data_IF_019950835849
#
_entry.id   IF_019950835849
#
_cell.length_a   1.000
_cell.length_b   1.000
_cell.length_c   1.000
_cell.angle_alpha   90.00
_cell.angle_beta   90.00
_cell.angle_gamma   90.00
#
_symmetry.space_group_name_H-M   'P 1'
#
loop_
_entity.id
_entity.type
_entity.pdbx_description
1 polymer ?
#
# COMPACT_ATOMS: atom_id res chain seq x y z
N UNK A 1 -6.92 86.93 -35.83
CA UNK A 1 -6.12 86.28 -36.79
C UNK A 1 -6.38 86.21 -37.95
N UNK A 2 -6.34 86.68 -39.15
CA UNK A 2 -6.21 85.72 -40.35
C UNK A 2 -5.31 84.60 -40.28
N UNK A 3 -5.85 83.52 -40.07
CA UNK A 3 -5.33 82.42 -40.55
C UNK A 3 -4.50 82.18 -41.68
N UNK A 4 -3.38 82.25 -42.11
CA UNK A 4 -2.63 82.81 -43.50
C UNK A 4 -2.51 81.46 -44.34
N UNK A 5 -1.78 80.56 -43.76
CA UNK A 5 -2.45 78.82 -44.14
C UNK A 5 -3.12 77.71 -43.53
N UNK A 6 -3.79 76.88 -44.16
CA UNK A 6 -5.16 76.51 -43.39
C UNK A 6 -5.54 75.33 -44.11
N UNK A 7 -6.24 73.97 -44.16
CA UNK A 7 -6.74 73.09 -45.01
C UNK A 7 -8.13 73.38 -44.91
N UNK A 8 -9.11 72.94 -46.08
CA UNK A 8 -10.23 72.85 -45.89
C UNK A 8 -10.85 71.71 -46.64
N UNK A 9 -11.90 71.16 -46.57
CA UNK A 9 -12.73 70.49 -46.87
C UNK A 9 -13.20 70.85 -48.45
N UNK A 10 -13.06 70.28 -49.51
CA UNK A 10 -13.65 70.84 -51.02
C UNK A 10 -15.46 70.33 -50.84
N UNK A 11 -16.34 70.95 -51.69
CA UNK A 11 -17.75 70.52 -51.72
C UNK A 11 -17.59 68.73 -51.54
N UNK A 12 -16.87 68.44 -52.47
CA UNK A 12 -16.43 67.25 -53.07
C UNK A 12 -16.37 66.09 -51.74
N UNK A 13 -15.18 66.50 -51.20
CA UNK A 13 -14.98 65.71 -50.15
C UNK A 13 -15.60 66.07 -48.76
N UNK A 14 -16.60 67.08 -48.84
CA UNK A 14 -17.09 67.44 -47.77
C UNK A 14 -18.88 66.41 -48.46
N UNK A 15 -19.35 66.32 -49.34
CA UNK A 15 -20.05 64.68 -49.47
C UNK A 15 -20.02 63.49 -49.45
N UNK A 16 -18.73 63.45 -49.72
CA UNK A 16 -18.19 62.28 -49.63
C UNK A 16 -18.42 61.98 -48.07
N UNK A 17 -17.47 62.33 -47.10
CA UNK A 17 -17.33 62.21 -46.12
C UNK A 17 -18.69 61.62 -45.09
N UNK A 18 -19.48 63.00 -45.60
CA UNK A 18 -20.66 62.70 -45.19
C UNK A 18 -21.60 61.54 -45.83
N UNK A 19 -21.25 61.27 -46.47
CA UNK A 19 -21.59 60.21 -47.16
C UNK A 19 -21.42 58.45 -46.50
N UNK A 20 -20.10 58.33 -46.26
CA UNK A 20 -19.54 57.36 -45.86
C UNK A 20 -19.64 57.47 -44.26
N UNK A 21 -20.48 58.23 -43.41
CA UNK A 21 -20.56 58.20 -42.77
C UNK A 21 -22.05 58.09 -42.46
N UNK A 22 -23.00 58.58 -43.43
CA UNK A 22 -24.28 58.15 -43.23
C UNK A 22 -24.77 56.34 -43.78
N UNK A 23 -23.58 56.03 -44.41
CA UNK A 23 -23.64 54.56 -44.61
C UNK A 23 -22.69 53.77 -44.06
N UNK A 24 -22.06 53.95 -43.42
CA UNK A 24 -21.04 53.48 -41.99
C UNK A 24 -20.24 53.05 -42.90
N UNK A 25 -19.58 53.35 -44.28
CA UNK A 25 -18.50 53.04 -44.94
C UNK A 25 -17.26 54.16 -44.92
N UNK A 26 -15.99 53.47 -44.54
CA UNK A 26 -14.56 54.34 -44.63
C UNK A 26 -14.47 55.18 -45.54
N UNK A 27 -14.35 56.00 -45.80
CA UNK A 27 -13.41 56.86 -46.73
C UNK A 27 -11.92 56.41 -46.66
N UNK A 28 -11.55 55.84 -47.58
CA UNK A 28 -9.78 55.51 -48.09
C UNK A 28 -9.19 56.78 -48.65
N UNK A 29 -8.32 57.71 -48.00
CA UNK A 29 -7.46 58.50 -47.93
C UNK A 29 -6.53 58.13 -48.65
N UNK A 30 -5.96 57.76 -50.04
CA UNK A 30 -4.73 57.09 -50.66
C UNK A 30 -3.57 57.97 -50.95
N UNK A 31 -3.87 59.03 -51.60
CA UNK A 31 -2.96 60.20 -52.06
C UNK A 31 -2.60 61.34 -51.72
N UNK A 32 -1.68 62.31 -51.64
CA UNK A 32 -1.14 63.44 -51.87
C UNK A 32 -0.37 64.03 -52.16
N UNK A 33 -1.06 64.82 -52.90
CA UNK A 33 -0.42 65.74 -54.34
C UNK A 33 0.02 67.55 -53.79
N UNK A 34 1.36 67.82 -54.23
CA UNK A 34 2.05 68.99 -53.98
C UNK A 34 2.08 69.52 -55.79
N UNK A 35 1.74 71.31 -55.13
CA UNK A 35 1.95 71.63 -56.53
C UNK A 35 2.42 73.31 -56.23
N UNK A 36 2.66 74.08 -56.85
CA UNK A 36 3.20 75.25 -57.15
C UNK A 36 2.43 76.58 -57.49
N UNK A 37 1.08 75.55 -57.70
CA UNK A 37 0.08 76.99 -57.74
C UNK A 37 0.33 78.10 -58.84
N UNK A 38 1.12 77.61 -60.16
CA UNK A 38 1.77 78.86 -61.41
C UNK A 38 2.56 79.63 -60.28
N UNK A 39 3.10 79.87 -59.24
CA UNK A 39 4.25 80.75 -59.02
C UNK A 39 3.21 81.86 -57.89
N UNK A 40 1.87 81.56 -57.75
CA UNK A 40 1.64 82.26 -56.52
C UNK A 40 0.78 81.81 -55.46
N UNK A 41 0.54 81.99 -54.02
CA UNK A 41 0.07 81.60 -53.07
C UNK A 41 -1.02 81.43 -53.25
N UNK A 42 -1.54 80.20 -53.26
CA UNK A 42 -3.36 79.93 -53.74
C UNK A 42 -4.16 80.39 -52.17
N UNK A 43 -5.59 80.51 -52.61
CA UNK A 43 -6.22 80.59 -51.78
C UNK A 43 -7.25 79.26 -51.35
N UNK A 44 -7.21 78.61 -50.54
CA UNK A 44 -7.74 77.82 -50.88
C UNK A 44 -9.65 77.81 -50.81
N UNK A 45 -9.91 76.86 -51.84
CA UNK A 45 -11.67 77.05 -52.27
C UNK A 45 -12.56 75.75 -52.30
N UNK A 46 -13.43 75.82 -51.41
CA UNK A 46 -14.45 74.51 -51.32
C UNK A 46 -14.40 73.98 -52.67
N UNK A 47 -14.63 75.02 -53.89
CA UNK A 47 -15.26 74.18 -55.08
C UNK A 47 -14.25 73.96 -56.16
N UNK A 48 -12.52 73.93 -55.75
CA UNK A 48 -11.69 73.50 -56.25
C UNK A 48 -12.51 71.60 -56.23
N UNK A 49 -11.97 71.32 -57.70
CA UNK A 49 -11.64 69.81 -58.01
C UNK A 49 -10.50 68.91 -58.39
N UNK A 50 -9.45 70.25 -58.33
CA UNK A 50 -8.19 69.64 -58.90
C UNK A 50 -7.23 70.73 -58.10
N UNK A 51 -5.67 70.69 -58.06
CA UNK A 51 -4.74 71.69 -57.78
C UNK A 51 -4.74 72.15 -59.20
N UNK A 52 -4.13 73.61 -58.77
CA UNK A 52 -4.04 74.67 -59.88
C UNK A 52 -3.12 74.47 -60.71
N UNK A 53 -1.83 73.98 -60.29
CA UNK A 53 -0.56 73.21 -60.72
C UNK A 53 0.08 71.88 -60.02
N UNK A 54 -0.45 70.90 -60.00
CA UNK A 54 0.05 69.72 -59.39
C UNK A 54 1.23 69.42 -60.25
N UNK A 55 2.25 69.37 -59.10
CA UNK A 55 3.67 68.71 -59.69
C UNK A 55 4.13 67.52 -59.26
N UNK A 56 3.56 66.84 -58.02
CA UNK A 56 3.57 65.78 -57.86
C UNK A 56 2.36 65.00 -56.94
N UNK A 57 2.35 63.63 -57.00
CA UNK A 57 1.03 62.72 -56.82
C UNK A 57 1.49 61.74 -56.05
N UNK A 58 1.39 61.20 -55.28
CA UNK A 58 2.01 59.65 -54.13
C UNK A 58 1.66 59.52 -53.41
N UNK A 59 1.35 57.96 -52.31
CA UNK A 59 0.72 57.77 -51.54
C UNK A 59 0.72 58.23 -50.28
N UNK A 60 0.16 58.37 -49.36
CA UNK A 60 0.63 58.46 -48.02
C UNK A 60 1.09 57.80 -47.50
N UNK A 61 2.37 58.16 -46.50
CA UNK A 61 2.97 57.49 -45.38
C UNK A 61 2.40 57.36 -44.24
N UNK A 62 1.73 58.04 -43.59
CA UNK A 62 1.13 57.95 -42.57
C UNK A 62 -0.06 58.71 -42.65
N UNK A 63 -1.62 58.40 -42.05
CA UNK A 63 -2.90 58.90 -41.64
C UNK A 63 -3.15 58.37 -40.23
N UNK A 64 -2.99 59.76 -39.70
CA UNK A 64 -3.83 59.04 -38.01
C UNK A 64 -4.24 60.25 -37.29
N UNK A 65 -5.24 60.10 -36.56
CA UNK A 65 -6.29 61.06 -35.87
C UNK A 65 -4.79 61.91 -35.07
N UNK A 66 -4.93 63.30 -34.71
CA UNK A 66 -3.94 64.06 -33.97
C UNK A 66 -4.41 63.74 -32.24
N UNK A 67 -3.12 63.42 -31.34
CA UNK A 67 -3.57 62.91 -30.50
C UNK A 67 -4.07 64.10 -29.24
N UNK A 68 -3.53 64.88 -29.86
CA UNK A 68 -4.32 65.91 -28.56
C UNK A 68 -5.95 66.78 -29.52
N UNK A 69 -6.07 66.67 -30.44
CA UNK A 69 -7.37 67.12 -30.99
C UNK A 69 -8.48 65.80 -32.36
N UNK A 70 -8.86 65.13 -31.31
CA UNK A 70 -9.85 64.02 -31.89
C UNK A 70 -10.71 64.26 -33.49
N UNK A 71 -10.86 65.77 -33.09
CA UNK A 71 -11.65 66.36 -34.86
C UNK A 71 -10.83 66.75 -36.05
N UNK A 72 -9.29 66.00 -35.89
CA UNK A 72 -7.74 66.35 -36.56
C UNK A 72 -7.41 65.13 -37.06
N UNK A 73 -7.75 65.29 -38.01
CA UNK A 73 -6.46 64.30 -39.36
C UNK A 73 -5.14 64.15 -39.62
N UNK A 74 -4.09 64.01 -39.55
CA UNK A 74 -2.83 63.83 -39.98
C UNK A 74 -2.45 63.18 -40.76
N UNK A 75 -2.13 64.11 -42.00
CA UNK A 75 -1.72 63.49 -43.11
C UNK A 75 -0.52 63.60 -43.48
N UNK A 76 0.65 62.76 -43.56
CA UNK A 76 1.78 62.78 -43.76
C UNK A 76 2.21 61.55 -45.37
N UNK A 77 3.21 62.86 -45.98
CA UNK A 77 4.04 61.79 -47.17
C UNK A 77 5.55 62.71 -47.24
N UNK A 78 5.96 61.84 -47.61
CA UNK A 78 7.86 61.94 -47.72
C UNK A 78 7.67 62.00 -49.47
N UNK A 79 8.31 63.05 -49.11
CA UNK A 79 9.17 63.48 -50.46
C UNK A 79 10.35 63.05 -50.76
N UNK A 80 11.03 61.95 -51.20
CA UNK A 80 12.60 61.63 -51.06
C UNK A 80 13.44 62.63 -51.58
N UNK A 81 14.64 62.12 -51.80
CA UNK A 81 15.38 63.21 -52.48
C UNK A 81 15.70 62.89 -53.92
N UNK A 82 15.75 61.88 -54.29
CA UNK A 82 15.36 61.45 -55.80
C UNK A 82 14.45 62.04 -56.49
N UNK A 83 13.22 62.92 -55.69
CA UNK A 83 11.99 63.38 -56.58
C UNK A 83 12.10 64.91 -56.16
N UNK A 84 12.36 65.81 -57.00
CA UNK A 84 12.13 67.57 -56.89
C UNK A 84 12.45 68.38 -57.99
N UNK A 85 12.95 69.41 -57.52
CA UNK A 85 12.90 70.68 -58.90
C UNK A 85 11.76 71.16 -58.56
N UNK A 86 10.89 71.41 -58.07
CA UNK A 86 9.33 72.51 -58.10
C UNK A 86 9.54 73.03 -56.72
N UNK A 87 8.57 74.19 -56.37
CA UNK A 87 8.08 74.94 -55.23
C UNK A 87 6.58 74.27 -54.65
N UNK A 88 6.68 74.08 -53.59
CA UNK A 88 5.61 73.69 -52.96
C UNK A 88 4.71 74.55 -52.35
N UNK A 89 3.20 74.84 -52.61
CA UNK A 89 2.39 76.37 -52.21
C UNK A 89 1.00 75.70 -52.47
N UNK A 90 0.82 74.42 -52.77
CA UNK A 90 -0.32 73.77 -52.55
C UNK A 90 -0.37 72.19 -52.37
N UNK A 91 -1.29 71.99 -51.39
CA UNK A 91 -1.60 70.75 -50.89
C UNK A 91 -2.76 70.15 -51.31
N UNK A 92 -2.88 68.50 -51.98
CA UNK A 92 -3.91 68.37 -52.33
C UNK A 92 -4.42 66.66 -51.69
N UNK A 93 -5.22 66.21 -50.83
CA UNK A 93 -5.62 65.06 -50.54
C UNK A 93 -6.17 64.16 -51.00
N UNK A 94 -6.23 63.48 -52.12
CA UNK A 94 -7.48 62.54 -52.64
C UNK A 94 -7.51 61.07 -51.98
N UNK A 95 -8.99 60.62 -52.80
CA UNK A 95 -9.06 58.82 -52.37
C UNK A 95 -8.66 58.32 -53.14
N UNK A 96 -9.28 57.08 -52.96
CA UNK A 96 -9.05 55.99 -54.07
C UNK A 96 -9.32 55.65 -55.58
N UNK A 97 -10.81 57.13 -55.58
CA UNK A 97 -11.25 57.04 -56.71
C UNK A 97 -10.37 58.50 -57.19
N UNK A 98 -9.53 58.66 -56.94
CA UNK A 98 -8.55 60.14 -56.91
C UNK A 98 -9.78 61.73 -57.00
N UNK A 99 -10.60 61.72 -56.61
CA UNK A 99 -11.47 63.09 -56.09
C UNK A 99 -10.89 63.55 -54.86
N UNK A 100 -10.15 64.77 -55.28
CA UNK A 100 -9.98 65.86 -54.55
C UNK A 100 -11.01 66.14 -53.25
N UNK A 101 -10.45 65.28 -52.15
CA UNK A 101 -11.02 65.56 -50.74
C UNK A 101 -11.06 66.74 -49.98
N UNK A 102 -10.12 67.10 -50.05
CA UNK A 102 -9.25 68.62 -48.91
C UNK A 102 -8.35 69.24 -49.52
N UNK A 103 -7.87 70.15 -49.86
CA UNK A 103 -6.72 71.13 -50.32
C UNK A 103 -6.26 72.22 -48.99
N UNK A 104 -5.03 72.71 -49.08
CA UNK A 104 -4.51 73.38 -48.15
C UNK A 104 -3.50 74.53 -48.71
N UNK A 105 -2.97 75.81 -48.56
CA UNK A 105 -2.24 76.42 -48.83
C UNK A 105 -0.89 75.96 -47.80
N UNK A 106 0.70 76.42 -48.14
CA UNK A 106 1.72 76.57 -47.38
C UNK A 106 2.39 77.09 -47.78
N UNK A 107 3.65 77.46 -46.65
CA UNK A 107 4.88 78.70 -46.85
C UNK A 107 5.41 77.71 -48.16
N UNK A 108 5.60 78.69 -49.10
CA UNK A 108 6.29 78.64 -50.32
C UNK A 108 7.89 77.89 -49.87
N UNK A 109 7.76 76.56 -50.41
CA UNK A 109 8.67 75.45 -49.79
C UNK A 109 9.69 75.28 -51.60
N UNK A 110 10.77 75.43 -51.34
CA UNK A 110 11.50 74.66 -52.79
C UNK A 110 12.07 73.51 -52.51
N UNK A 111 11.73 72.37 -52.79
CA UNK A 111 12.01 71.13 -52.79
C UNK A 111 13.45 70.81 -53.86
N UNK A 112 14.77 71.30 -53.91
CA UNK A 112 15.32 70.64 -54.82
C UNK A 112 15.59 69.08 -54.89
N UNK A 113 16.11 68.96 -56.19
CA UNK A 113 16.64 67.74 -56.61
C UNK A 113 18.30 67.68 -56.92
N UNK A 114 18.38 65.60 -56.12
CA UNK A 114 19.89 65.33 -55.84
C UNK A 114 20.75 65.98 -57.55
N UNK A 115 20.61 66.58 -58.43
CA UNK A 115 21.09 66.51 -59.38
C UNK A 115 21.65 68.61 -59.32
N UNK A 116 20.70 69.09 -58.42
CA UNK A 116 21.00 70.35 -57.94
C UNK A 116 22.11 70.89 -56.64
N UNK A 117 22.59 69.48 -56.40
CA UNK A 117 24.10 69.11 -55.71
C UNK A 117 23.29 69.07 -54.34
N UNK A 118 22.05 69.25 -54.06
CA UNK A 118 21.43 69.38 -52.12
C UNK A 118 20.43 68.05 -52.07
N UNK A 119 20.41 66.98 -52.00
CA UNK A 119 19.63 65.68 -51.96
C UNK A 119 18.52 66.41 -50.56
N UNK A 120 17.59 66.61 -50.78
CA UNK A 120 16.82 66.68 -49.23
C UNK A 120 15.75 65.93 -49.44
N UNK A 121 15.34 64.94 -48.05
CA UNK A 121 14.00 64.59 -48.01
C UNK A 121 13.28 65.24 -47.09
N UNK A 122 12.00 65.25 -47.63
CA UNK A 122 10.80 66.40 -47.33
C UNK A 122 9.48 65.69 -46.62
N UNK A 123 9.47 65.94 -45.73
CA UNK A 123 7.99 65.32 -45.28
C UNK A 123 7.05 66.83 -44.65
N UNK A 124 5.86 65.75 -46.17
CA UNK A 124 4.84 67.05 -46.10
C UNK A 124 3.22 66.52 -44.96
N UNK A 125 3.35 67.35 -44.50
CA UNK A 125 2.44 67.39 -43.27
C UNK A 125 1.42 67.84 -43.52
N UNK A 126 -0.36 67.55 -43.40
CA UNK A 126 -1.69 68.34 -43.69
C UNK A 126 -2.04 68.37 -42.49
N UNK A 127 -2.81 68.75 -41.60
CA UNK A 127 -3.44 68.66 -40.56
C UNK A 127 -4.90 69.49 -41.07
N UNK A 128 -5.98 68.09 -41.12
CA UNK A 128 -7.41 68.60 -41.69
C UNK A 128 -8.08 68.63 -40.65
N UNK A 129 -9.31 68.96 -39.87
CA UNK A 129 -10.50 69.19 -39.49
C UNK A 129 -12.04 68.79 -40.31
N UNK A 130 -12.10 67.99 -39.54
CA UNK A 130 -13.10 66.75 -40.09
C UNK A 130 -13.90 66.35 -38.88
N UNK A 131 -15.27 66.27 -39.47
CA UNK A 131 -16.70 65.93 -38.76
C UNK A 131 -16.66 64.60 -38.18
N UNK A 132 -16.08 63.93 -38.44
CA UNK A 132 -15.92 62.46 -38.15
C UNK A 132 -15.11 62.38 -38.39
N UNK A 133 -13.82 61.70 -37.66
CA UNK A 133 -12.65 60.55 -37.89
C UNK A 133 -12.63 59.80 -38.19
N UNK A 134 -13.67 58.98 -37.57
CA UNK A 134 -14.41 57.30 -37.19
C UNK A 134 -14.54 56.74 -38.92
N UNK A 135 -15.22 58.11 -39.49
CA UNK A 135 -15.69 57.61 -41.27
C UNK A 135 -14.38 57.49 -42.37
N UNK A 136 -12.86 57.61 -41.58
CA UNK A 136 -11.92 57.86 -42.81
C UNK A 136 -11.14 56.41 -41.98
N UNK A 137 -10.69 55.60 -43.07
CA UNK A 137 -9.79 54.55 -42.98
C UNK A 137 -8.46 55.15 -42.56
N UNK A 138 -7.80 54.91 -41.17
CA UNK A 138 -6.34 55.21 -40.78
C UNK A 138 -5.63 54.58 -41.36
N UNK A 139 -4.29 54.93 -42.14
CA UNK A 139 -3.16 53.70 -42.59
C UNK A 139 -1.93 54.55 -42.27
N UNK A 140 -1.70 53.33 -40.97
CA UNK A 140 -0.07 53.66 -40.80
C UNK A 140 0.49 52.59 -41.66
N UNK A 141 1.50 52.79 -42.01
CA UNK A 141 2.48 52.05 -43.06
C UNK A 141 3.80 51.89 -42.29
N UNK A 142 3.98 50.53 -41.80
CA UNK A 142 5.01 50.16 -40.75
C UNK A 142 6.58 50.11 -42.22
N UNK A 143 6.13 49.93 -43.44
CA UNK A 143 7.16 49.42 -44.39
C UNK A 143 7.85 50.41 -44.51
N UNK A 144 8.08 51.49 -44.28
CA UNK A 144 8.34 52.75 -44.71
C UNK A 144 10.04 52.72 -43.87
N UNK A 145 11.44 52.46 -45.26
CA UNK A 145 12.46 52.11 -45.11
C UNK A 145 13.58 52.85 -44.51
N UNK A 146 12.75 54.21 -43.66
CA UNK A 146 13.53 54.74 -42.94
C UNK A 146 12.33 54.75 -41.37
N UNK A 147 12.84 54.58 -40.70
CA UNK A 147 12.03 54.78 -38.84
C UNK A 147 12.26 56.00 -38.79
N UNK A 148 11.63 56.89 -38.41
CA UNK A 148 12.07 58.44 -37.75
C UNK A 148 12.71 57.58 -36.45
N UNK A 149 13.67 58.30 -36.10
CA UNK A 149 14.10 58.51 -34.60
C UNK A 149 12.86 58.12 -33.36
N UNK A 150 12.14 59.08 -33.25
CA UNK A 150 11.12 58.99 -33.03
C UNK A 150 10.15 57.87 -32.61
N UNK A 151 9.96 56.86 -33.90
CA UNK A 151 9.23 55.58 -33.74
C UNK A 151 10.41 54.64 -33.16
N UNK A 152 11.75 54.58 -33.37
CA UNK A 152 12.36 54.07 -32.58
C UNK A 152 12.76 54.50 -30.89
N UNK A 153 12.88 55.27 -30.66
CA UNK A 153 12.72 55.68 -29.51
C UNK A 153 11.39 55.40 -28.46
N UNK A 154 9.94 55.35 -29.74
CA UNK A 154 8.76 55.12 -28.75
C UNK A 154 8.69 53.66 -28.47
N UNK A 155 9.04 52.95 -29.56
CA UNK A 155 8.91 51.69 -29.74
C UNK A 155 9.62 50.74 -28.59
N UNK A 156 11.02 51.66 -28.00
CA UNK A 156 12.17 51.08 -27.07
C UNK A 156 11.69 51.18 -25.91
N UNK A 157 11.12 52.36 -25.81
CA UNK A 157 10.04 52.69 -24.72
C UNK A 157 9.22 51.93 -24.54
N UNK A 158 8.49 51.16 -25.50
CA UNK A 158 7.16 50.77 -24.90
C UNK A 158 7.27 49.60 -25.05
N UNK A 159 8.79 48.60 -25.29
CA UNK A 159 9.35 47.33 -24.92
C UNK A 159 10.05 47.10 -23.42
N UNK A 160 10.86 48.86 -23.02
CA UNK A 160 11.06 48.41 -21.81
C UNK A 160 10.04 48.23 -20.53
N UNK A 161 8.89 49.74 -20.94
CA UNK A 161 7.80 48.76 -20.12
C UNK A 161 6.86 47.53 -20.81
N UNK A 162 7.14 46.79 -20.92
CA UNK A 162 6.09 46.19 -21.90
C UNK A 162 6.30 44.42 -20.50
N UNK A 163 7.96 44.26 -20.76
CA UNK A 163 8.07 43.28 -19.37
C UNK A 163 9.60 43.45 -19.48
N UNK A 164 10.03 44.25 -18.35
CA UNK A 164 11.85 44.43 -18.23
C UNK A 164 12.44 42.77 -17.92
N UNK A 165 12.01 41.64 -18.12
CA UNK A 165 12.37 40.22 -18.52
C UNK A 165 12.79 40.09 -17.30
N UNK A 166 11.87 40.32 -16.56
CA UNK A 166 12.22 39.58 -14.78
C UNK A 166 12.61 37.66 -14.77
N UNK A 167 13.18 37.62 -13.44
CA UNK A 167 13.48 36.38 -13.42
C UNK A 167 12.04 35.95 -13.01
N UNK A 168 11.93 34.36 -13.08
CA UNK A 168 10.89 33.69 -12.54
C UNK A 168 10.66 33.68 -11.48
N UNK A 169 9.34 33.69 -10.62
CA UNK A 169 8.69 33.17 -9.46
C UNK A 169 7.76 32.20 -9.67
N UNK A 170 7.60 31.39 -8.32
CA UNK A 170 6.56 30.44 -8.33
C UNK A 170 4.47 30.73 -8.37
N UNK A 171 4.79 32.72 -8.99
CA UNK A 171 3.78 32.71 -9.65
C UNK A 171 3.68 33.60 -11.12
N UNK A 172 5.09 33.63 -11.22
CA UNK A 172 4.72 34.36 -13.02
C UNK A 172 5.97 33.95 -13.41
N UNK A 173 6.13 33.81 -14.62
CA UNK A 173 6.46 33.54 -16.11
C UNK A 173 7.92 34.65 -15.93
N UNK A 174 8.99 34.00 -16.26
CA UNK A 174 10.19 34.84 -16.29
C UNK A 174 11.62 33.86 -16.70
N UNK A 175 12.66 34.19 -16.95
CA UNK A 175 14.20 33.39 -17.05
C UNK A 175 14.50 33.06 -15.58
N UNK A 176 15.10 31.88 -15.53
CA UNK A 176 15.59 31.17 -14.61
C UNK A 176 17.24 30.84 -15.00
N UNK A 177 17.77 30.76 -13.84
CA UNK A 177 19.31 29.87 -14.14
C UNK A 177 18.64 28.81 -13.72
N UNK A 178 20.26 28.02 -14.52
CA UNK A 178 20.06 26.11 -14.67
C UNK A 178 21.55 25.51 -13.45
N UNK A 179 21.07 25.01 -12.09
CA UNK A 179 21.99 24.99 -11.33
C UNK A 179 22.14 23.02 -11.94
N UNK A 180 23.42 22.74 -11.51
CA UNK A 180 23.18 20.82 -11.47
C UNK A 180 23.65 20.24 -9.75
N UNK A 181 23.66 21.15 -9.17
CA UNK A 181 24.28 20.71 -7.37
C UNK A 181 22.45 20.04 -7.28
N UNK A 182 23.01 18.89 -6.39
CA UNK A 182 21.96 18.30 -5.77
C UNK A 182 21.65 18.31 -4.16
N UNK A 183 22.09 19.36 -3.83
CA UNK A 183 21.86 19.97 -2.34
C UNK A 183 21.56 21.40 -2.50
N UNK A 184 21.08 21.99 -3.49
CA UNK A 184 20.63 23.47 -3.45
C UNK A 184 19.26 23.58 -2.68
N UNK A 185 19.95 24.89 -2.00
CA UNK A 185 18.44 25.24 -1.38
C UNK A 185 18.01 26.84 -2.22
N UNK A 186 18.52 26.55 -2.75
CA UNK A 186 18.32 28.30 -3.54
C UNK A 186 16.48 28.08 -4.49
N UNK A 187 15.52 28.82 -4.18
CA UNK A 187 14.35 28.71 -5.11
C UNK A 187 14.64 29.37 -6.27
N UNK A 188 15.26 30.02 -6.76
CA UNK A 188 15.70 30.73 -7.61
C UNK A 188 16.25 30.22 -8.65
N UNK A 189 16.78 28.90 -8.85
CA UNK A 189 17.37 28.21 -9.62
C UNK A 189 16.58 27.23 -10.12
N UNK A 190 16.78 26.76 -11.46
CA UNK A 190 16.19 25.52 -11.84
C UNK A 190 17.20 24.65 -11.85
N UNK A 191 16.51 22.70 -11.67
CA UNK A 191 17.50 22.00 -11.18
C UNK A 191 17.47 21.46 -13.08
N UNK A 192 19.28 21.16 -13.28
CA UNK A 192 18.83 20.30 -14.82
C UNK A 192 18.70 18.90 -14.98
N UNK A 193 18.39 18.23 -15.75
CA UNK A 193 18.59 16.56 -15.75
C UNK A 193 19.91 16.07 -15.22
N UNK A 194 20.90 16.46 -15.02
CA UNK A 194 21.94 16.18 -14.75
C UNK A 194 21.92 16.30 -12.98
N UNK A 195 21.25 17.27 -12.39
CA UNK A 195 20.98 16.91 -10.89
C UNK A 195 20.08 16.15 -10.85
N UNK A 196 19.00 16.14 -11.33
CA UNK A 196 18.00 15.10 -11.19
C UNK A 196 18.59 13.16 -11.47
N UNK A 197 19.31 13.37 -12.12
CA UNK A 197 19.88 12.07 -12.47
C UNK A 197 21.04 11.84 -11.52
N UNK A 198 21.65 12.43 -10.66
CA UNK A 198 22.85 12.27 -9.92
C UNK A 198 21.61 12.26 -8.30
N UNK A 199 20.85 13.42 -8.29
CA UNK A 199 20.30 12.75 -7.16
C UNK A 199 19.28 11.57 -6.96
N UNK A 200 18.85 10.79 -8.31
CA UNK A 200 17.94 9.84 -8.56
C UNK A 200 19.15 8.46 -8.53
N UNK A 201 20.48 8.79 -8.88
CA UNK A 201 21.43 7.61 -8.56
C UNK A 201 21.79 7.44 -6.90
N UNK A 202 21.92 8.56 -6.53
CA UNK A 202 22.48 8.77 -5.14
C UNK A 202 21.29 7.95 -4.24
N UNK A 203 20.11 8.19 -4.29
CA UNK A 203 19.12 7.76 -4.04
C UNK A 203 18.84 5.97 -4.48
N UNK A 204 19.28 5.54 -5.85
CA UNK A 204 19.21 3.99 -5.90
C UNK A 204 20.20 3.59 -5.06
N UNK A 205 21.70 4.21 -5.25
CA UNK A 205 22.53 3.40 -4.62
C UNK A 205 22.35 3.11 -2.92
N UNK A 206 22.10 4.83 -2.20
CA UNK A 206 21.33 4.01 -0.97
C UNK A 206 20.24 3.24 -0.91
N UNK A 207 19.64 2.99 -1.98
CA UNK A 207 18.34 1.91 -2.20
C UNK A 207 19.44 0.49 -2.07
N UNK A 208 20.55 0.12 -1.76
CA UNK A 208 21.04 -0.94 -2.23
C UNK A 208 20.08 -2.19 -0.75
N UNK A 209 19.32 -2.78 -1.18
CA UNK A 209 18.77 -3.45 -0.28
C UNK A 209 19.96 -4.66 0.04
N UNK A 210 20.22 -4.05 1.22
CA UNK A 210 21.08 -5.34 1.71
C UNK A 210 20.63 -6.33 2.48
N UNK A 211 20.85 -7.18 2.35
CA UNK A 211 20.59 -8.43 3.46
C UNK A 211 20.77 -8.23 4.76
N UNK A 212 19.81 -8.14 5.83
CA UNK A 212 20.15 -8.43 7.36
C UNK A 212 21.10 -8.83 7.85
N UNK A 213 22.26 -9.56 8.43
CA UNK A 213 22.92 -9.87 9.53
C UNK A 213 22.17 -9.88 11.07
N UNK A 214 22.60 -10.75 11.38
CA UNK A 214 22.69 -10.49 13.14
C UNK A 214 23.36 -9.21 13.73
N UNK A 215 24.55 -8.64 12.92
CA UNK A 215 24.51 -7.07 13.68
C UNK A 215 24.78 -6.27 12.66
N UNK A 216 23.63 -6.42 11.32
CA UNK A 216 23.43 -5.32 10.47
C UNK A 216 22.08 -5.29 10.29
N UNK A 217 20.93 -4.17 10.14
CA UNK A 217 20.08 -4.09 10.20
C UNK A 217 19.34 -4.51 8.32
N UNK A 218 18.89 -4.82 7.82
CA UNK A 218 18.60 -5.12 6.27
C UNK A 218 17.04 -5.53 6.02
N UNK A 219 17.03 -6.15 4.32
CA UNK A 219 15.89 -7.03 4.16
C UNK A 219 16.37 -8.42 4.43
N UNK A 220 15.18 -9.17 4.57
CA UNK A 220 15.49 -10.57 4.88
C UNK A 220 14.05 -11.52 3.97
N UNK A 221 14.03 -12.22 3.64
CA UNK A 221 13.28 -13.26 2.55
C UNK A 221 12.83 -13.91 3.60
N UNK A 222 11.19 -14.48 3.73
CA UNK A 222 10.47 -15.03 4.59
C UNK A 222 10.41 -16.41 4.00
N UNK A 223 10.65 -17.45 5.21
CA UNK A 223 10.16 -18.87 4.94
C UNK A 223 9.18 -19.92 5.12
N UNK A 224 8.45 -20.63 4.48
CA UNK A 224 7.21 -21.74 5.16
C UNK A 224 7.91 -22.93 5.75
N UNK A 225 9.25 -23.35 5.37
CA UNK A 225 9.84 -24.40 5.74
C UNK A 225 10.16 -24.36 7.27
N UNK A 226 9.74 -25.62 7.76
CA UNK A 226 9.59 -26.17 9.43
C UNK A 226 10.58 -26.13 9.58
N UNK A 227 11.91 -26.60 8.70
CA UNK A 227 13.50 -27.33 8.91
C UNK A 227 14.09 -26.34 8.65
N UNK A 228 13.98 -24.98 8.21
CA UNK A 228 15.04 -24.42 7.59
C UNK A 228 16.47 -24.39 8.10
N UNK A 229 17.43 -24.51 8.16
CA UNK A 229 18.70 -24.38 8.92
C UNK A 229 19.47 -22.78 8.14
N UNK A 230 18.43 -22.01 7.39
CA UNK A 230 19.23 -20.73 6.99
C UNK A 230 19.65 -19.95 8.05
N UNK A 231 20.47 -19.08 8.21
CA UNK A 231 20.28 -17.62 8.88
C UNK A 231 19.81 -16.39 7.96
N UNK A 232 20.07 -16.62 7.09
CA UNK A 232 19.48 -15.37 6.05
C UNK A 232 18.06 -15.15 5.81
N UNK A 233 17.08 -16.30 6.44
CA UNK A 233 15.78 -16.99 5.99
C UNK A 233 14.98 -16.22 7.73
N UNK A 234 13.92 -15.46 7.61
CA UNK A 234 13.16 -15.54 8.70
C UNK A 234 11.84 -16.56 8.42
N UNK A 235 11.50 -17.16 9.69
CA UNK A 235 9.85 -17.90 9.69
C UNK A 235 9.35 -17.00 9.21
N UNK A 236 7.93 -17.73 8.95
CA UNK A 236 6.52 -17.02 8.57
C UNK A 236 5.81 -17.69 9.96
N UNK A 237 4.56 -17.15 10.31
CA UNK A 237 3.76 -17.27 11.21
C UNK A 237 2.92 -18.72 10.82
N UNK A 238 3.50 -18.96 9.72
CA UNK A 238 2.62 -20.03 9.00
C UNK A 238 3.84 -21.60 9.06
N UNK A 239 5.11 -21.19 8.79
CA UNK A 239 5.87 -22.24 9.68
C UNK A 239 5.93 -22.34 11.41
N UNK A 240 5.49 -21.22 11.80
CA UNK A 240 5.79 -20.96 13.47
C UNK A 240 4.40 -22.22 13.73
N UNK A 241 2.84 -21.91 13.36
CA UNK A 241 2.28 -22.32 13.34
C UNK A 241 2.45 -24.03 13.73
N UNK A 242 2.48 -24.58 12.49
CA UNK A 242 2.82 -26.06 11.78
C UNK A 242 3.84 -26.59 12.58
N UNK A 243 4.96 -26.03 13.43
CA UNK A 243 5.86 -26.43 14.42
C UNK A 243 5.11 -26.38 16.04
N UNK A 244 4.29 -25.65 15.92
CA UNK A 244 3.73 -25.62 17.83
C UNK A 244 2.46 -26.50 17.27
N UNK A 245 1.51 -26.43 16.15
CA UNK A 245 0.61 -27.57 16.15
C UNK A 245 1.35 -28.72 16.24
N UNK A 246 2.29 -29.11 15.75
CA UNK A 246 3.42 -30.66 15.66
C UNK A 246 3.64 -30.90 17.21
N UNK A 247 4.16 -29.88 18.05
CA UNK A 247 4.78 -30.10 19.32
C UNK A 247 3.20 -29.84 19.82
N UNK A 248 2.26 -29.41 20.02
CA UNK A 248 1.49 -29.90 20.60
C UNK A 248 0.82 -30.67 20.76
N UNK A 249 0.89 -32.30 19.83
CA UNK A 249 0.53 -33.99 19.69
C UNK A 249 1.65 -34.27 20.62
N UNK A 250 2.71 -33.80 20.57
CA UNK A 250 3.79 -34.45 21.57
C UNK A 250 3.25 -34.60 23.32
N UNK A 251 3.52 -35.62 24.03
CA UNK A 251 3.41 -35.50 25.31
C UNK A 251 4.51 -34.51 26.02
N UNK A 252 4.31 -34.12 26.77
CA UNK A 252 5.16 -33.36 27.91
C UNK A 252 6.57 -34.17 28.16
N UNK A 253 7.50 -34.00 28.03
CA UNK A 253 8.94 -34.50 28.75
C UNK A 253 9.35 -35.07 30.04
N UNK A 254 8.19 -34.54 30.90
CA UNK A 254 8.48 -34.91 32.73
C UNK A 254 6.67 -35.13 32.87
N UNK A 255 6.89 -36.42 33.48
CA UNK A 255 5.62 -36.92 33.54
C UNK A 255 4.28 -37.03 32.82
N UNK A 256 4.62 -37.21 31.46
CA UNK A 256 3.24 -37.51 30.36
C UNK A 256 1.80 -37.67 30.90
N UNK A 257 1.07 -37.43 31.24
CA UNK A 257 -0.30 -37.98 31.45
C UNK A 257 -0.81 -38.63 29.72
N UNK A 258 -0.76 -40.27 30.21
CA UNK A 258 -1.37 -40.89 28.79
C UNK A 258 -3.05 -40.77 28.94
N UNK A 259 -3.65 -40.26 27.78
CA UNK A 259 -5.14 -40.03 27.04
C UNK A 259 -5.17 -40.97 26.23
N UNK A 260 -6.41 -41.07 26.12
CA UNK A 260 -7.37 -42.32 25.17
C UNK A 260 -6.65 -43.94 25.89
N UNK A 261 -6.64 -44.87 24.53
CA UNK A 261 -5.95 -45.87 24.94
C UNK A 261 -4.33 -46.62 23.78
N UNK A 262 -3.60 -45.92 25.16
CA UNK A 262 -1.89 -45.72 24.48
C UNK A 262 -1.70 -47.25 24.39
N UNK A 263 -1.14 -47.08 23.44
CA UNK A 263 -0.55 -48.78 23.22
C UNK A 263 0.90 -48.90 23.05
N UNK A 264 1.33 -50.04 23.60
CA UNK A 264 3.15 -50.49 23.93
C UNK A 264 3.29 -51.52 23.20
N UNK A 265 4.43 -52.01 22.83
CA UNK A 265 4.95 -53.09 22.48
C UNK A 265 5.16 -53.75 23.83
N UNK A 266 4.62 -55.41 23.09
CA UNK A 266 4.77 -56.77 24.20
C UNK A 266 5.66 -56.90 24.68
N UNK A 267 6.45 -56.72 25.95
CA UNK A 267 7.85 -57.22 26.20
C UNK A 267 7.72 -58.65 26.47
N UNK A 268 9.39 -59.49 25.62
CA UNK A 268 9.32 -60.46 26.22
C UNK A 268 9.06 -61.09 27.58
N UNK A 269 8.94 -62.27 28.08
CA UNK A 269 8.83 -62.53 29.45
C UNK A 269 9.84 -62.46 30.28
N UNK A 270 9.84 -62.14 31.55
CA UNK A 270 10.93 -61.92 32.46
C UNK A 270 11.50 -60.44 31.99
N UNK A 271 10.92 -59.65 31.76
CA UNK A 271 11.48 -58.52 31.49
C UNK A 271 11.14 -57.65 32.85
N UNK A 272 11.97 -56.70 33.31
CA UNK A 272 12.08 -56.42 34.85
C UNK A 272 12.55 -54.90 34.93
N UNK A 273 12.77 -54.43 33.82
CA UNK A 273 13.03 -52.64 33.37
C UNK A 273 12.12 -51.67 33.76
N UNK A 274 12.13 -50.82 33.71
CA UNK A 274 11.13 -49.02 33.93
C UNK A 274 10.57 -49.14 32.56
N UNK A 275 10.72 -49.99 31.76
CA UNK A 275 8.90 -49.56 30.56
C UNK A 275 7.42 -49.89 30.95
N UNK A 276 6.60 -49.47 30.18
CA UNK A 276 5.36 -49.73 30.67
C UNK A 276 4.89 -50.89 29.92
N UNK A 277 4.28 -52.02 30.96
CA UNK A 277 3.84 -53.25 30.73
C UNK A 277 2.60 -52.86 29.96
N UNK A 278 2.44 -53.82 28.95
CA UNK A 278 1.03 -53.85 27.97
C UNK A 278 0.67 -54.86 28.86
N UNK A 279 -1.10 -54.57 28.50
CA UNK A 279 -2.32 -55.61 29.04
C UNK A 279 -1.81 -57.42 28.66
N UNK A 280 -0.89 -57.57 27.03
CA UNK A 280 -0.95 -58.69 27.01
C UNK A 280 0.04 -59.00 27.36
N UNK A 281 1.30 -58.20 28.06
CA UNK A 281 2.81 -59.08 28.93
C UNK A 281 2.25 -59.69 30.31
N UNK A 282 1.37 -58.12 31.02
CA UNK A 282 0.32 -59.12 32.04
C UNK A 282 -0.16 -60.18 32.22
N UNK A 283 -0.91 -60.34 30.96
CA UNK A 283 -1.93 -61.40 30.92
C UNK A 283 -1.51 -62.85 30.96
N UNK A 284 -0.04 -62.42 30.06
CA UNK A 284 1.21 -63.81 29.78
C UNK A 284 2.02 -64.05 31.25
N UNK A 285 2.43 -63.10 31.94
CA UNK A 285 2.51 -63.22 33.25
C UNK A 285 2.07 -63.88 33.76
N UNK A 286 0.78 -63.15 34.24
CA UNK A 286 -0.39 -64.08 35.29
C UNK A 286 -0.41 -65.43 34.48
N UNK A 287 -0.75 -65.86 33.53
CA UNK A 287 -1.18 -66.79 33.49
C UNK A 287 -0.14 -68.52 33.57
N UNK A 288 1.62 -67.79 33.28
CA UNK A 288 2.74 -68.47 33.59
C UNK A 288 2.86 -68.52 35.07
N UNK A 289 2.08 -67.46 36.12
CA UNK A 289 2.21 -67.72 37.22
C UNK A 289 1.42 -68.78 37.79
N UNK A 290 -0.02 -68.95 37.24
CA UNK A 290 -1.09 -69.83 37.36
C UNK A 290 -0.56 -71.16 36.78
N UNK A 291 0.23 -71.50 35.71
CA UNK A 291 0.66 -72.64 35.25
C UNK A 291 1.96 -72.92 35.92
N UNK A 292 2.78 -72.03 36.73
CA UNK A 292 3.87 -73.01 37.83
C UNK A 292 3.82 -73.36 38.86
N UNK A 293 2.45 -73.41 39.38
CA UNK A 293 1.92 -74.15 40.06
C UNK A 293 0.54 -75.04 39.90
N UNK A 294 0.78 -76.17 38.66
CA UNK A 294 0.29 -77.27 38.28
C UNK A 294 0.70 -77.92 39.37
N UNK A 295 1.08 -78.53 40.30
CA UNK A 295 1.68 -79.55 41.52
C UNK A 295 0.75 -78.81 42.40
N UNK A 296 1.20 -77.67 42.92
CA UNK A 296 0.31 -77.46 44.20
C UNK A 296 -1.07 -77.03 44.14
N UNK A 297 -1.85 -77.22 43.02
CA UNK A 297 -2.94 -77.58 42.66
C UNK A 297 -3.96 -78.94 42.45
N UNK A 298 -2.62 -79.78 42.00
CA UNK A 298 -2.88 -81.01 41.76
C UNK A 298 -2.69 -81.77 42.77
N UNK A 299 -1.73 -81.41 44.32
CA UNK A 299 -1.32 -81.94 45.47
C UNK A 299 -3.16 -81.06 46.17
N UNK A 300 -3.69 -80.37 45.89
CA UNK A 300 -4.85 -79.44 46.89
C UNK A 300 -5.65 -80.80 46.36
N UNK A 301 -5.93 -80.94 44.84
CA UNK A 301 -7.11 -81.93 44.69
C UNK A 301 -6.76 -83.14 44.32
N UNK A 302 -5.80 -84.09 44.85
CA UNK A 302 -5.31 -85.20 45.29
C UNK A 302 -5.57 -85.54 46.98
N UNK A 303 -5.32 -84.34 47.40
CA UNK A 303 -5.78 -84.21 48.79
C UNK A 303 -7.13 -84.45 49.25
N UNK A 304 -8.55 -83.32 48.38
CA UNK A 304 -9.22 -83.65 48.54
C UNK A 304 -9.74 -84.77 48.13
N UNK A 305 -9.45 -85.53 46.80
CA UNK A 305 -9.80 -86.73 45.76
C UNK A 305 -9.40 -87.75 47.24
N UNK A 306 -8.21 -87.73 48.05
CA UNK A 306 -7.99 -88.95 48.77
C UNK A 306 -8.67 -88.52 50.49
N UNK A 307 -9.14 -87.69 50.56
CA UNK A 307 -10.47 -87.31 51.59
C UNK A 307 -11.90 -87.59 51.26
N UNK A 308 -11.82 -88.30 50.12
CA UNK A 308 -13.45 -88.78 49.72
C UNK A 308 -13.85 -87.66 48.88
N UNK A 309 -13.29 -86.75 48.77
CA UNK A 309 -14.22 -85.10 48.26
C UNK A 309 -14.83 -84.70 50.06
N UNK A 310 -14.72 -85.21 50.61
CA UNK A 310 -16.29 -85.09 51.88
C UNK A 310 -15.87 -83.84 52.73
N UNK A 311 -16.90 -82.80 52.27
CA UNK A 311 -16.61 -81.55 53.15
C UNK A 311 -16.67 -81.50 54.51
N UNK A 312 -17.59 -82.57 54.85
CA UNK A 312 -17.75 -83.09 56.41
C UNK A 312 -16.65 -84.11 56.96
N UNK A 313 -15.58 -84.41 56.26
CA UNK A 313 -14.60 -85.52 56.22
C UNK A 313 -14.22 -85.36 57.86
N UNK A 314 -14.11 -84.61 58.52
CA UNK A 314 -14.15 -84.59 60.46
C UNK A 314 -15.39 -85.39 61.18
N UNK A 315 -16.81 -85.09 60.75
CA UNK A 315 -17.80 -85.34 61.54
C UNK A 315 -18.07 -87.12 60.98
N UNK A 316 -17.60 -87.31 59.22
CA UNK A 316 -17.70 -88.81 59.05
C UNK A 316 -17.19 -89.81 59.50
N UNK A 317 -15.63 -89.27 59.72
CA UNK A 317 -14.78 -90.24 60.25
C UNK A 317 -15.18 -90.43 61.83
N UNK A 318 -15.52 -88.87 62.61
CA UNK A 318 -15.97 -89.58 63.84
C UNK A 318 -17.24 -90.46 64.21
N UNK A 319 -18.20 -89.97 63.01
CA UNK A 319 -19.12 -91.19 62.71
C UNK A 319 -19.16 -92.54 62.73
N UNK A 320 -18.26 -92.75 61.83
CA UNK A 320 -17.56 -93.88 61.79
C UNK A 320 -16.87 -95.05 62.71
N UNK A 321 -16.19 -94.04 63.78
CA UNK A 321 -15.90 -94.28 64.78
C UNK A 321 -16.49 -94.77 65.75
N UNK A 322 -17.49 -93.95 66.09
CA UNK A 322 -18.65 -94.10 66.97
C UNK A 322 -19.11 -95.61 66.95
N UNK A 323 -19.65 -96.04 65.46
CA UNK A 323 -19.92 -96.81 65.30
C UNK A 323 -19.11 -98.30 65.35
N UNK A 324 -17.93 -98.21 65.59
CA UNK A 324 -17.05 -99.47 65.98
C UNK A 324 -17.42 -100.30 66.82
N UNK A 325 -17.35 -99.73 68.25
CA UNK A 325 -17.63 -100.52 69.65
C UNK A 325 -19.32 -101.16 69.56
N UNK A 326 -20.05 -100.59 69.07
CA UNK A 326 -21.47 -101.91 69.36
C UNK A 326 -21.35 -102.92 67.83
N UNK A 327 -20.49 -102.75 66.84
CA UNK A 327 -19.94 -104.11 66.39
C UNK A 327 -19.42 -105.47 66.88
N UNK A 328 -18.83 -105.10 67.99
CA UNK A 328 -18.67 -106.09 69.01
C UNK A 328 -19.67 -106.61 70.12
N UNK A 329 -20.36 -107.35 69.87
CA UNK A 329 -21.71 -108.26 70.95
C UNK A 329 -21.38 -108.11 72.53
N UNK A 330 -19.52 -108.61 72.66
CA UNK A 330 -19.03 -108.84 73.70
C UNK A 330 -18.75 -107.13 74.12
N UNK A 331 -18.15 -106.81 73.72
CA UNK A 331 -17.24 -105.21 74.33
C UNK A 331 -18.72 -104.45 74.59
N UNK A 332 -19.85 -104.67 73.68
CA UNK A 332 -21.25 -103.70 74.17
C UNK A 332 -21.74 -104.48 75.31
N UNK A 333 -21.91 -105.87 75.43
CA UNK A 333 -22.42 -105.69 76.67
C UNK A 333 -21.60 -105.72 77.95
N UNK A 334 -20.50 -106.16 77.68
CA UNK A 334 -19.79 -105.64 78.87
C UNK A 334 -19.27 -103.69 79.54
N UNK A 335 -19.21 -103.03 77.86
CA UNK A 335 -19.73 -101.96 78.01
C UNK A 335 -20.96 -101.28 78.67
N UNK A 336 -22.01 -102.28 78.33
CA UNK A 336 -23.19 -101.68 78.94
C UNK A 336 -23.59 -101.85 80.60
N UNK A 337 -22.52 -102.64 81.34
CA UNK A 337 -22.53 -102.91 82.76
C UNK A 337 -22.31 -101.55 83.53
N UNK A 338 -23.29 -101.04 84.31
CA UNK A 338 -23.48 -99.98 85.52
C UNK A 338 -21.93 -100.40 86.51
N UNK A 339 -21.00 -100.19 86.36
CA UNK A 339 -20.07 -99.87 87.32
C UNK A 339 -20.29 -99.70 88.57
N UNK A 340 -19.91 -100.31 89.72
CA UNK A 340 -20.43 -100.33 90.88
C UNK A 340 -19.53 -101.12 91.71
N UNK A 341 -19.16 -100.38 92.89
CA UNK A 341 -18.30 -101.29 93.80
C UNK A 341 -19.01 -102.62 94.52
N UNK A 342 -17.72 -103.59 94.84
CA UNK A 342 -17.79 -104.85 95.21
C UNK A 342 -18.78 -105.60 93.89
N UNK A 343 -18.77 -105.28 92.45
CA UNK A 343 -19.58 -106.48 91.72
C UNK A 343 -18.01 -106.57 90.61
N UNK A 344 -18.47 -108.22 90.34
CA UNK A 344 -17.33 -108.68 89.21
C UNK A 344 -18.40 -108.86 88.00
N UNK A 345 -17.91 -108.66 86.89
CA UNK A 345 -18.34 -108.64 85.45
C UNK A 345 -18.36 -110.29 85.56
N UNK A 346 -19.00 -110.74 84.68
CA UNK A 346 -19.12 -112.61 83.81
C UNK A 346 -20.11 -112.76 83.01
N UNK A 347 -19.40 -113.62 82.36
CA UNK A 347 -20.46 -113.98 81.06
C UNK A 347 -21.65 -114.85 81.36
N UNK A 348 -22.99 -114.54 81.38
CA UNK A 348 -23.92 -115.21 81.08
C UNK A 348 -24.08 -116.17 80.30
N UNK A 349 -23.80 -115.87 79.16
CA UNK A 349 -23.58 -116.60 77.60
C UNK A 349 -22.92 -115.81 76.90
N UNK A 350 -22.76 -116.24 75.43
CA UNK A 350 -22.03 -115.84 74.29
C UNK A 350 -22.69 -114.17 73.96
N UNK A 351 -21.81 -112.85 73.94
CA UNK A 351 -22.53 -111.41 74.00
C UNK A 351 -23.24 -111.17 75.02
N UNK A 352 -23.27 -112.14 76.31
CA UNK A 352 -23.74 -111.49 77.84
C UNK A 352 -23.25 -111.33 78.63
N UNK A 353 -22.81 -110.03 79.09
CA UNK A 353 -22.30 -109.87 80.68
C UNK A 353 -23.63 -109.25 81.49
N UNK A 354 -22.95 -109.77 82.62
CA UNK A 354 -23.67 -109.56 83.85
C UNK A 354 -23.07 -109.44 85.20
N UNK A 355 -23.28 -108.16 86.12
CA UNK A 355 -22.69 -108.53 87.01
C UNK A 355 -23.13 -108.92 88.54
N UNK A 356 -21.87 -110.03 89.28
CA UNK A 356 -22.74 -110.54 90.49
C UNK A 356 -21.97 -109.76 91.69
N UNK A 357 -22.45 -109.83 93.00
CA UNK A 357 -22.09 -109.95 93.57
C UNK A 357 -21.09 -110.57 94.65
N UNK A 358 -19.47 -109.35 94.43
CA UNK A 358 -17.96 -109.62 94.92
C UNK A 358 -18.54 -110.08 96.47
N UNK A 359 -18.83 -110.48 97.28
CA UNK A 359 -18.73 -111.31 98.61
C UNK A 359 -17.47 -110.37 99.26
N UNK A 360 -17.19 -109.44 100.14
CA UNK A 360 -16.24 -109.80 101.41
C UNK A 360 -14.95 -110.74 100.87
N UNK A 361 -15.36 -111.99 101.20
CA UNK A 361 -15.18 -113.28 100.73
C UNK A 361 -14.31 -113.63 99.66
N UNK A 362 -15.05 -113.11 98.62
CA UNK A 362 -14.67 -113.03 97.34
C UNK A 362 -13.69 -112.39 96.86
N UNK A 363 -13.61 -111.10 97.09
CA UNK A 363 -12.57 -110.17 97.16
C UNK A 363 -11.80 -109.99 97.65
N UNK A 364 -11.61 -110.74 99.01
CA UNK A 364 -9.98 -111.29 100.04
C UNK A 364 -9.91 -112.19 99.00
N UNK A 365 -10.10 -113.03 98.50
CA UNK A 365 -9.81 -114.45 97.58
C UNK A 365 -8.84 -114.26 96.49
N UNK A 366 -10.24 -113.40 95.55
CA UNK A 366 -9.34 -112.36 94.23
C UNK A 366 -8.44 -111.83 94.63
N UNK A 367 -8.37 -110.95 95.69
CA UNK A 367 -7.12 -110.08 96.09
C UNK A 367 -5.65 -110.62 96.45
N UNK A 368 -6.05 -111.93 96.84
CA UNK A 368 -4.19 -112.74 97.31
C UNK A 368 -3.57 -112.96 95.84
N UNK A 369 -2.38 -112.62 96.03
CA UNK A 369 -1.34 -112.73 95.44
C UNK A 369 -0.31 -113.84 95.04
N UNK A 370 -1.03 -115.14 95.99
CA UNK A 370 -0.33 -116.40 95.73
C UNK A 370 -1.27 -117.60 95.91
N UNK A 371 -0.81 -118.71 95.35
CA UNK A 371 -2.02 -119.56 95.98
C UNK A 371 -2.06 -120.55 97.36
N UNK A 372 -1.14 -120.34 97.71
CA UNK A 372 -1.12 -120.89 99.05
C UNK A 372 -2.36 -119.48 100.13
N UNK A 373 -2.47 -118.45 99.75
CA UNK A 373 -2.75 -117.38 100.03
C UNK A 373 -4.51 -117.91 99.43
N UNK A 374 -4.93 -118.07 98.47
CA UNK A 374 -6.38 -118.44 98.55
C UNK A 374 -6.73 -120.15 99.22
N UNK A 375 -5.56 -121.13 99.35
CA UNK A 375 -5.72 -121.99 100.21
C UNK A 375 -6.02 -121.71 101.55
N UNK A 376 -5.80 -121.14 102.26
CA UNK A 376 -5.95 -120.69 103.36
C UNK A 376 -7.15 -119.75 103.88
N UNK A 377 -7.46 -119.38 102.89
CA UNK A 377 -8.93 -118.37 103.19
C UNK A 377 -10.06 -119.19 102.92
#
# INVERSE_FOLDING_TARGET
>A
MTVKYYAILTNQGAARLANATMLGSKLNLTQMAVGDANGVLPTPDPAQTKLINQKRIAPLNLLSVDPNNQSQIIAEQIIPENEGGFWIREIGLYDDEGVLIAVANCPETYKPQLQEGSGRTQTIRMILVVTNTEAITLKIDPSVVLATRKYVDDKISEHEQSRRHPDASLTAKGFTQLSSAINSESETLAATPKAVKAAYDLANGKYTAQNATTIQKGIVQLSSATNSTSETLAATPKAVKAVMDETNKKAPLNSPALTGTPTTPTAPQGTNSTQIASTAFVMAAIAALVDSSPDALNTLNELAAALGNDPNFATTMTNALAGKQPKDATLTALAELATSADKLPYFTGADRAALTALTSVGRAILGKTSTQGVLDY
#
